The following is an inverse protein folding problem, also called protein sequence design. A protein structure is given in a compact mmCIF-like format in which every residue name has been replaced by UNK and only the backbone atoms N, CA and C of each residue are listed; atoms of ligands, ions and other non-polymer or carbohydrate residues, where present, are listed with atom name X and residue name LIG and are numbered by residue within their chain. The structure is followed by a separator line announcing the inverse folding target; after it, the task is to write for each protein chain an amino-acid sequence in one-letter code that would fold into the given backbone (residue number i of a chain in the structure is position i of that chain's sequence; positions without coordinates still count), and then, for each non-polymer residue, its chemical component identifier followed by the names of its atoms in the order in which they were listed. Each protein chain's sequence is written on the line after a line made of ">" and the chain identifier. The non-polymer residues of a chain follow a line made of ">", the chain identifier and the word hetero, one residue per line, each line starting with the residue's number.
data_IF_217284122754
#
_entry.id   IF_217284122754
#
_cell.length_a   1.000
_cell.length_b   1.000
_cell.length_c   1.000
_cell.angle_alpha   90.00
_cell.angle_beta   90.00
_cell.angle_gamma   90.00
#
_symmetry.space_group_name_H-M   'P 1'
#
loop_
_entity.id
_entity.type
_entity.pdbx_description
1 polymer ?
#
# COMPACT_ATOMS: atom_id res chain seq x y z
N UNK A 1 19.98 25.86 -11.31
CA UNK A 1 19.11 25.00 -11.65
C UNK A 1 17.60 25.36 -11.54
N UNK A 2 16.39 25.92 -12.68
CA UNK A 2 15.13 25.23 -12.05
C UNK A 2 15.00 23.82 -12.68
N UNK A 3 15.02 23.41 -11.77
CA UNK A 3 13.93 21.86 -12.31
C UNK A 3 12.64 22.05 -12.49
N UNK A 4 12.63 21.93 -13.78
CA UNK A 4 11.52 21.93 -14.23
C UNK A 4 10.26 20.52 -13.79
N UNK A 5 9.28 20.55 -12.92
CA UNK A 5 8.53 19.36 -12.91
C UNK A 5 7.15 19.60 -13.81
N UNK A 6 7.68 18.39 -14.78
CA UNK A 6 6.15 18.04 -15.67
C UNK A 6 5.29 17.31 -14.62
N UNK A 7 4.30 18.13 -14.93
CA UNK A 7 2.88 17.65 -14.12
C UNK A 7 1.39 17.50 -15.28
N UNK A 8 0.76 16.31 -14.41
CA UNK A 8 -0.76 15.85 -15.33
C UNK A 8 -1.39 15.98 -13.83
N UNK A 9 -2.52 17.08 -14.94
CA UNK A 9 -3.84 17.06 -14.05
C UNK A 9 -4.58 16.17 -14.30
N UNK A 10 -4.31 14.52 -14.37
CA UNK A 10 -5.42 13.62 -14.53
C UNK A 10 -5.30 12.54 -12.90
N UNK A 11 -6.05 11.71 -13.08
CA UNK A 11 -6.54 10.77 -12.33
C UNK A 11 -5.09 9.73 -12.61
N UNK A 12 -4.65 9.02 -11.51
CA UNK A 12 -3.49 7.54 -11.87
C UNK A 12 -4.34 6.69 -12.63
N UNK A 13 -4.07 5.76 -13.79
CA UNK A 13 -4.86 5.11 -14.79
C UNK A 13 -3.74 4.39 -15.54
N UNK A 14 -3.84 2.92 -16.04
CA UNK A 14 -3.08 2.26 -16.83
C UNK A 14 -3.64 3.62 -17.65
N UNK A 15 -4.35 4.30 -18.85
CA UNK A 15 -4.30 5.27 -19.93
C UNK A 15 -2.98 6.28 -19.54
N UNK A 16 -3.04 7.01 -18.23
CA UNK A 16 -1.79 7.72 -17.87
C UNK A 16 -0.51 7.08 -17.85
N UNK A 17 -0.50 6.25 -17.83
CA UNK A 17 0.76 5.40 -17.48
C UNK A 17 1.23 4.97 -18.94
N UNK A 18 0.58 4.40 -19.64
CA UNK A 18 1.11 4.42 -21.08
C UNK A 18 1.24 5.92 -21.90
N UNK A 19 0.70 7.17 -21.83
CA UNK A 19 0.71 7.91 -22.26
C UNK A 19 2.23 8.53 -21.58
N UNK A 20 2.85 8.88 -20.30
CA UNK A 20 3.79 9.46 -19.36
C UNK A 20 4.82 7.88 -20.02
N UNK A 21 5.04 6.78 -20.34
CA UNK A 21 5.81 5.79 -21.09
C UNK A 21 6.09 6.19 -22.24
N UNK A 22 5.22 6.55 -23.26
CA UNK A 22 5.36 6.76 -24.51
C UNK A 22 6.44 8.56 -24.53
N UNK A 23 6.45 9.19 -23.78
CA UNK A 23 6.83 10.52 -23.61
C UNK A 23 7.80 10.12 -22.50
N UNK A 24 8.41 9.63 -22.30
CA UNK A 24 9.54 9.44 -21.29
C UNK A 24 10.73 8.34 -20.91
N UNK A 25 9.56 7.11 -21.70
CA UNK A 25 10.06 5.65 -21.44
C UNK A 25 9.93 5.35 -20.10
N UNK A 26 10.68 3.98 -19.00
CA UNK A 26 10.26 3.11 -18.09
C UNK A 26 10.88 4.10 -17.29
N UNK A 27 10.14 3.90 -15.83
CA UNK A 27 10.70 4.74 -14.62
C UNK A 27 11.23 3.55 -13.66
N UNK A 28 12.44 4.20 -13.41
CA UNK A 28 13.21 3.15 -12.24
C UNK A 28 12.84 3.17 -11.15
N UNK A 29 12.34 4.49 -10.52
CA UNK A 29 11.34 4.56 -9.11
C UNK A 29 10.06 5.20 -9.16
N UNK A 30 8.73 4.75 -9.04
CA UNK A 30 7.70 5.21 -8.45
C UNK A 30 7.24 5.36 -7.30
N UNK A 31 7.00 6.63 -7.19
CA UNK A 31 6.62 6.47 -5.31
C UNK A 31 5.17 7.20 -5.28
N UNK A 32 4.79 6.85 -4.40
CA UNK A 32 3.41 7.69 -3.53
C UNK A 32 3.14 7.70 -2.03
N UNK A 33 2.52 8.35 -1.39
CA UNK A 33 2.72 8.63 -0.03
C UNK A 33 1.11 9.03 0.27
N UNK A 34 0.52 8.40 1.14
CA UNK A 34 -1.04 8.44 1.41
C UNK A 34 -2.06 9.09 0.30
N UNK A 35 -1.98 7.89 -0.96
CA UNK A 35 -2.38 8.10 -1.84
C UNK A 35 -2.95 6.59 -2.50
N UNK A 36 -2.68 5.72 -2.22
CA UNK A 36 -3.18 4.41 -2.99
C UNK A 36 -4.27 3.94 -2.19
N UNK A 37 -3.97 4.45 -0.91
CA UNK A 37 -6.02 4.14 -0.12
C UNK A 37 -7.10 4.75 -0.47
N UNK A 38 -6.56 5.95 -0.83
CA UNK A 38 -8.18 6.63 -1.81
C UNK A 38 -8.65 5.98 -2.51
N UNK A 39 -7.54 5.43 -3.68
CA UNK A 39 -7.68 4.71 -5.19
C UNK A 39 -8.51 3.53 -5.00
N UNK A 40 -10.26 3.59 -5.59
CA UNK A 40 -10.97 2.19 -6.08
C UNK A 40 -10.04 1.52 -6.29
N UNK A 41 -9.78 1.15 -7.84
CA UNK A 41 -9.85 0.82 -8.68
C UNK A 41 -8.02 0.00 -8.60
N UNK A 42 -7.74 -0.74 -7.58
CA UNK A 42 -6.42 -1.39 -7.51
C UNK A 42 -5.67 -1.83 -8.42
N UNK A 43 -6.36 -2.98 -9.34
CA UNK A 43 -6.48 -3.26 -10.40
C UNK A 43 -5.58 -2.37 -11.72
N UNK A 44 -6.30 -1.66 -12.06
CA UNK A 44 -6.19 -0.52 -12.69
C UNK A 44 -4.55 0.01 -12.56
N UNK A 45 -4.72 0.95 -11.33
CA UNK A 45 -3.33 1.16 -10.69
C UNK A 45 -2.57 0.43 -10.34
N UNK A 46 -2.20 -0.73 -9.77
CA UNK A 46 -1.26 -1.79 -10.22
C UNK A 46 -0.75 -1.94 -11.50
N UNK A 47 -1.72 -2.05 -12.24
CA UNK A 47 -0.99 -2.29 -13.60
C UNK A 47 -0.49 -1.39 -14.65
N UNK A 48 -0.85 -0.18 -14.23
CA UNK A 48 -0.29 1.37 -14.38
C UNK A 48 1.21 1.37 -14.10
N UNK A 49 1.50 0.88 -12.60
CA UNK A 49 2.83 0.84 -11.88
C UNK A 49 3.74 -0.23 -12.58
N UNK A 50 3.13 -1.22 -13.02
CA UNK A 50 3.76 -2.49 -13.47
C UNK A 50 4.10 -2.34 -15.66
N UNK A 51 3.42 -1.19 -15.72
CA UNK A 51 3.73 -0.72 -17.20
C UNK A 51 4.58 0.42 -17.60
N UNK A 52 4.83 0.67 -16.64
CA UNK A 52 5.54 2.33 -16.66
C UNK A 52 7.16 2.09 -15.41
N UNK A 53 7.23 0.57 -14.56
CA UNK A 53 8.49 0.19 -14.03
C UNK A 53 9.19 -0.46 -15.34
N UNK A 54 10.63 0.30 -15.37
CA UNK A 54 11.76 -0.48 -15.76
C UNK A 54 11.62 -1.80 -15.75
N UNK A 55 12.80 -2.47 -15.98
CA UNK A 55 13.17 -3.79 -15.94
C UNK A 55 13.64 -4.21 -14.30
N UNK A 56 14.54 -3.42 -13.80
CA UNK A 56 15.05 -2.76 -12.82
C UNK A 56 14.58 -2.09 -11.55
N UNK A 57 13.40 -1.18 -12.44
CA UNK A 57 12.51 -0.59 -11.55
C UNK A 57 12.08 -0.90 -10.33
N UNK A 58 11.71 -0.20 -9.28
CA UNK A 58 11.28 -0.25 -8.11
C UNK A 58 9.47 1.00 -7.63
N UNK A 59 8.81 0.13 -7.14
CA UNK A 59 7.66 1.42 -6.77
C UNK A 59 7.71 1.41 -5.51
N UNK A 60 7.70 2.32 -5.05
CA UNK A 60 7.26 2.20 -3.09
C UNK A 60 6.34 3.26 -2.87
N UNK A 61 5.72 2.83 -1.77
CA UNK A 61 4.24 3.43 -1.36
C UNK A 61 4.37 3.39 -0.06
N UNK A 62 3.61 4.55 0.72
CA UNK A 62 3.30 4.21 2.04
C UNK A 62 1.72 4.77 2.40
N UNK A 63 1.03 3.97 3.43
CA UNK A 63 -0.32 3.97 3.59
C UNK A 63 -0.62 3.12 5.13
N UNK A 64 -1.81 3.50 5.73
CA UNK A 64 -1.73 3.42 7.18
C UNK A 64 -2.05 1.58 6.72
N UNK A 65 -1.93 1.34 8.11
CA UNK A 65 -1.38 -0.10 8.23
C UNK A 65 -2.81 -0.56 9.02
N UNK A 66 -3.81 -1.48 8.37
CA UNK A 66 -4.71 -2.09 9.26
C UNK A 66 -3.85 -2.83 10.52
N UNK A 67 -3.54 -3.28 11.14
CA UNK A 67 -2.94 -4.42 11.60
C UNK A 67 -2.63 -3.27 12.94
N UNK A 68 -2.04 -2.19 12.50
CA UNK A 68 -1.52 -1.25 13.58
C UNK A 68 -3.00 -0.24 14.50
N UNK A 69 -3.43 0.03 13.30
CA UNK A 69 -4.87 0.40 13.18
C UNK A 69 -5.68 -0.56 14.67
N UNK A 70 -5.90 -1.32 14.07
CA UNK A 70 -6.46 -2.07 15.10
C UNK A 70 -5.53 -2.44 16.41
N UNK A 71 -4.47 -2.70 16.83
CA UNK A 71 -3.53 -2.69 17.47
C UNK A 71 -3.63 -1.44 18.59
N UNK A 72 -3.86 -0.23 18.07
CA UNK A 72 -3.73 1.25 18.90
C UNK A 72 -5.17 1.71 19.05
N UNK A 73 -5.74 0.93 18.13
CA UNK A 73 -7.62 1.62 18.14
C UNK A 73 -7.75 3.06 17.57
N UNK A 74 -7.04 3.23 16.44
CA UNK A 74 -6.74 4.42 15.74
C UNK A 74 -7.87 4.43 14.75
N UNK A 75 -9.34 4.10 15.23
CA UNK A 75 -10.10 4.16 14.19
C UNK A 75 -10.88 5.33 13.36
N UNK A 76 -10.26 6.32 13.98
CA UNK A 76 -10.50 7.70 13.12
C UNK A 76 -10.04 7.81 11.55
N UNK A 77 -8.86 6.41 11.43
CA UNK A 77 -8.55 6.24 10.10
C UNK A 77 -9.58 5.33 9.27
N UNK A 78 -10.72 5.31 9.47
CA UNK A 78 -12.12 4.87 9.01
C UNK A 78 -12.85 6.04 8.74
N UNK A 79 -12.68 6.81 7.66
CA UNK A 79 -13.20 7.23 7.12
C UNK A 79 -13.46 7.84 5.52
N UNK A 80 -14.35 8.79 4.55
CA UNK A 80 -15.11 8.43 3.20
C UNK A 80 -14.18 8.51 2.25
N UNK A 81 -13.01 9.06 2.46
CA UNK A 81 -11.29 9.08 1.74
C UNK A 81 -10.67 8.12 1.72
N UNK A 82 -10.59 7.12 2.70
CA UNK A 82 -10.12 5.96 2.81
C UNK A 82 -10.97 4.92 2.31
N UNK A 83 -10.77 4.65 0.53
CA UNK A 83 -11.55 4.08 0.16
C UNK A 83 -10.63 2.00 0.42
N UNK A 84 -9.59 2.04 0.97
CA UNK A 84 -8.92 0.72 1.76
C UNK A 84 -7.90 1.12 2.88
N UNK A 85 -7.64 0.12 3.77
CA UNK A 85 -6.90 0.06 4.79
C UNK A 85 -6.16 -1.06 4.61
N UNK A 86 -5.12 -1.15 4.56
CA UNK A 86 -4.15 -2.50 3.77
C UNK A 86 -3.62 -3.02 5.09
N UNK A 87 -3.57 -4.63 4.38
CA UNK A 87 -2.97 -5.40 5.50
C UNK A 87 -1.52 -5.60 4.31
N UNK A 88 -0.15 -6.22 4.57
CA UNK A 88 0.33 -6.57 4.06
C UNK A 88 0.24 -8.15 3.17
N UNK A 89 -0.31 -9.00 3.81
CA UNK A 89 -1.44 -9.92 3.68
C UNK A 89 -2.34 -10.03 2.28
N UNK A 90 -3.04 -8.80 2.16
CA UNK A 90 -3.99 -8.02 1.51
C UNK A 90 -3.36 -8.12 0.00
N UNK A 91 -2.10 -6.75 0.25
CA UNK A 91 -1.27 -6.11 -0.77
C UNK A 91 -0.72 -7.46 -1.56
N UNK A 92 -0.09 -8.26 -0.75
CA UNK A 92 0.57 -9.19 -1.60
C UNK A 92 -0.15 -10.35 -2.45
N UNK A 93 -1.36 -10.34 -2.05
CA UNK A 93 -2.23 -10.95 -3.08
C UNK A 93 -2.42 -10.17 -4.59
N UNK A 94 -2.80 -8.79 -4.36
CA UNK A 94 -3.16 -7.98 -5.13
C UNK A 94 -2.09 -7.66 -6.29
N UNK A 95 -1.08 -7.55 -5.32
CA UNK A 95 0.33 -7.03 -6.41
C UNK A 95 0.68 -8.45 -7.12
N UNK A 96 0.73 -9.33 -6.45
CA UNK A 96 1.17 -11.04 -7.31
C UNK A 96 -0.17 -10.91 -8.54
N UNK A 97 -1.22 -10.78 -8.27
CA UNK A 97 -2.14 -10.94 -9.64
C UNK A 97 -1.86 -10.12 -10.53
N UNK A 98 -1.03 -8.76 -10.49
CA UNK A 98 -1.04 -8.23 -10.84
C UNK A 98 0.45 -8.19 -11.40
N UNK A 99 1.14 -8.95 -11.36
CA UNK A 99 2.75 -9.48 -11.89
C UNK A 99 3.52 -8.64 -10.83
N UNK A 100 3.54 -8.18 -9.61
CA UNK A 100 4.46 -7.54 -9.01
C UNK A 100 4.41 -8.14 -7.57
N UNK A 101 5.32 -8.09 -6.61
CA UNK A 101 6.13 -8.31 -6.00
C UNK A 101 6.34 -7.81 -4.57
N UNK A 102 5.84 -8.10 -3.28
CA UNK A 102 6.34 -7.02 -2.43
C UNK A 102 7.46 -8.10 -1.60
N UNK A 103 8.93 -6.95 -2.14
CA UNK A 103 10.62 -7.22 -1.73
C UNK A 103 10.73 -6.63 -0.03
N UNK A 104 10.41 -5.85 0.14
CA UNK A 104 10.73 -5.54 1.49
C UNK A 104 9.52 -4.25 2.25
N UNK A 105 9.04 -4.26 3.63
CA UNK A 105 8.17 -3.47 4.18
C UNK A 105 9.01 -2.75 5.42
N UNK A 106 8.78 -1.86 5.85
CA UNK A 106 9.20 -0.78 6.78
C UNK A 106 7.93 -0.46 7.49
N UNK A 107 8.06 -0.26 8.59
CA UNK A 107 7.10 -0.50 9.56
C UNK A 107 7.50 1.18 10.16
N UNK A 108 6.32 1.91 9.74
CA UNK A 108 6.32 3.31 10.01
C UNK A 108 5.50 3.86 11.71
N UNK A 109 6.23 5.30 12.21
CA UNK A 109 5.14 5.50 13.34
C UNK A 109 4.59 7.04 13.33
N UNK A 110 4.38 7.08 11.93
CA UNK A 110 2.97 8.33 11.37
C UNK A 110 2.04 7.87 11.04
N UNK A 111 1.19 8.63 11.19
CA UNK A 111 -0.40 8.55 11.25
C UNK A 111 -1.07 7.92 11.59
N UNK A 112 -0.54 7.24 12.67
CA UNK A 112 -1.50 6.21 13.61
C UNK A 112 -0.63 4.88 13.63
N UNK A 113 0.48 4.87 12.84
CA UNK A 113 1.00 3.42 12.05
C UNK A 113 0.62 3.53 10.96
N UNK A 114 2.02 3.56 10.28
CA UNK A 114 1.95 3.29 8.43
C UNK A 114 2.78 2.04 8.31
N UNK A 115 2.69 1.72 6.73
CA UNK A 115 3.88 0.84 6.24
C UNK A 115 4.83 1.23 4.96
N UNK A 116 5.89 1.44 4.75
CA UNK A 116 6.04 1.55 3.12
C UNK A 116 6.75 0.40 2.64
N UNK A 117 5.85 0.13 1.98
CA UNK A 117 5.94 -0.83 1.09
C UNK A 117 6.89 -0.73 -0.12
N UNK A 118 7.85 -1.97 -0.38
CA UNK A 118 8.93 -1.65 -1.54
C UNK A 118 8.03 -2.68 -2.42
N UNK A 119 8.44 -2.45 -4.24
CA UNK A 119 7.71 -3.58 -4.50
C UNK A 119 8.39 -3.54 -6.36
N UNK A 120 8.53 -4.72 -6.48
CA UNK A 120 9.22 -4.73 -8.04
C UNK A 120 8.44 -5.66 -8.91
N UNK A 121 8.26 -5.66 -9.86
CA UNK A 121 7.85 -6.75 -10.98
C UNK A 121 8.65 -8.39 -10.42
N UNK A 122 7.48 -9.37 -10.73
CA UNK A 122 7.95 -10.24 -10.76
C UNK A 122 9.14 -11.08 -11.30
N UNK A 123 9.51 -10.49 -12.32
CA UNK A 123 10.85 -10.73 -13.39
C UNK A 123 11.86 -10.33 -12.91
N UNK A 124 12.05 -8.92 -11.77
CA UNK A 124 12.61 -8.05 -11.39
C UNK A 124 14.28 -9.36 -10.38
N UNK A 125 15.13 -9.41 -10.78
CA UNK A 125 15.98 -10.23 -10.45
C UNK A 125 17.17 -9.69 -9.40
N UNK A 126 17.07 -8.24 -9.50
CA UNK A 126 17.97 -7.26 -9.02
C UNK A 126 17.96 -7.26 -7.41
N UNK A 127 16.97 -6.97 -6.99
CA UNK A 127 15.98 -7.33 -5.41
C UNK A 127 15.90 -8.25 -5.04
N UNK A 128 16.45 -8.89 -3.81
CA UNK A 128 15.85 -9.94 -2.96
C UNK A 128 14.86 -9.60 -2.54
N UNK A 129 14.00 -10.56 -1.43
CA UNK A 129 12.95 -10.58 -0.87
C UNK A 129 13.47 -10.55 0.93
N UNK A 130 13.39 -9.54 1.40
CA UNK A 130 13.54 -9.60 2.91
C UNK A 130 12.89 -9.65 4.02
N UNK A 131 13.42 -10.25 4.49
CA UNK A 131 13.15 -10.65 5.99
C UNK A 131 11.58 -10.06 6.55
N UNK A 132 11.39 -9.13 6.35
CA UNK A 132 10.94 -7.82 6.86
C UNK A 132 9.24 -8.29 6.02
N UNK A 133 9.38 -8.84 4.95
CA UNK A 133 8.17 -9.38 4.46
C UNK A 133 7.24 -10.73 5.23
N UNK A 134 8.17 -11.62 5.33
CA UNK A 134 8.07 -12.57 6.30
C UNK A 134 6.99 -12.44 7.89
N UNK A 135 8.38 -11.40 8.48
CA UNK A 135 7.98 -11.05 9.63
C UNK A 135 6.71 -10.02 9.54
N UNK A 136 6.42 -9.18 8.85
CA UNK A 136 4.84 -8.96 8.83
C UNK A 136 4.03 -9.85 8.26
N UNK A 137 3.79 -10.64 7.56
CA UNK A 137 3.28 -11.48 7.42
C UNK A 137 2.62 -12.98 8.43
N UNK A 138 3.64 -13.56 9.32
CA UNK A 138 3.59 -13.90 10.76
C UNK A 138 3.07 -13.18 11.60
N UNK A 139 3.60 -11.72 11.52
CA UNK A 139 2.81 -10.76 12.66
C UNK A 139 1.04 -10.59 12.67
N UNK A 140 0.83 -10.46 11.02
CA UNK A 140 -0.81 -10.08 10.64
C UNK A 140 -1.47 -11.81 11.20
N UNK A 141 -1.09 -12.61 10.30
CA UNK A 141 -1.10 -14.13 10.76
C UNK A 141 -1.54 -14.21 12.62
N UNK A 142 -0.48 -13.99 13.41
CA UNK A 142 -0.40 -13.88 14.67
C UNK A 142 -1.55 -13.20 15.05
N UNK A 143 -1.71 -11.99 14.69
CA UNK A 143 -2.63 -11.04 15.20
C UNK A 143 -4.10 -12.11 14.80
N UNK A 144 -4.16 -12.90 13.70
CA UNK A 144 -5.31 -13.04 13.62
C UNK A 144 -6.40 -12.05 12.34
N UNK A 145 -5.94 -11.84 11.35
CA UNK A 145 -6.29 -10.76 10.65
C UNK A 145 -7.16 -11.68 9.67
N UNK A 146 -7.10 -12.78 9.42
CA UNK A 146 -7.62 -13.69 8.94
C UNK A 146 -9.65 -14.73 9.75
N UNK A 147 -8.93 -14.15 10.97
CA UNK A 147 -10.35 -14.43 12.10
C UNK A 147 -11.06 -13.26 11.89
N UNK A 148 -12.29 -13.69 11.69
CA UNK A 148 -13.88 -12.72 11.84
C UNK A 148 -13.53 -12.18 12.99
N UNK A 149 -13.44 -13.10 13.97
CA UNK A 149 -13.31 -12.78 15.69
C UNK A 149 -12.71 -11.71 15.97
N UNK A 150 -11.50 -11.77 15.45
CA UNK A 150 -10.46 -10.37 15.80
C UNK A 150 -11.33 -8.96 15.36
N UNK A 151 -11.70 -9.06 13.93
CA UNK A 151 -13.00 -7.54 14.00
C UNK A 151 -13.85 -7.45 14.71
N UNK A 152 -14.59 -8.72 15.88
CA UNK A 152 -15.15 -8.66 16.54
C UNK A 152 -14.93 -7.24 17.53
N UNK A 153 -13.77 -8.08 18.49
CA UNK A 153 -13.23 -7.43 19.26
C UNK A 153 -12.73 -6.25 19.04
N UNK A 154 -12.13 -5.71 17.53
CA UNK A 154 -11.92 -4.58 17.72
C UNK A 154 -13.52 -3.47 17.60
N UNK A 155 -14.19 -4.14 16.85
CA UNK A 155 -15.76 -3.16 17.03
C UNK A 155 -16.09 -2.57 18.44
N UNK A 156 -16.08 -3.93 19.27
CA UNK A 156 -16.51 -3.77 21.06
C UNK A 156 -15.12 -2.79 21.84
N UNK A 157 -14.13 -2.61 21.71
CA UNK A 157 -13.16 -1.72 21.72
C UNK A 157 -13.65 -0.63 20.75
N UNK A 158 -13.55 0.12 19.70
CA UNK A 158 -14.55 0.80 19.38
C UNK A 158 -15.95 1.40 20.20
N UNK A 159 -16.67 0.89 20.26
CA UNK A 159 -17.68 0.71 20.75
C UNK A 159 -17.90 1.48 22.72
N UNK A 160 -16.44 0.54 23.08
CA UNK A 160 -16.31 1.15 24.56
C UNK A 160 -15.97 2.31 24.33
N UNK A 161 -14.85 2.68 23.41
CA UNK A 161 -14.23 4.12 23.39
C UNK A 161 -15.22 5.48 23.32
N UNK A 162 -16.07 4.80 22.75
CA UNK A 162 -17.24 5.68 22.06
C UNK A 162 -18.23 6.00 23.15
N UNK A 163 -18.48 4.96 24.18
CA UNK A 163 -19.32 5.37 25.43
C UNK A 163 -18.65 5.80 26.98
N UNK A 164 -17.15 5.60 26.60
CA UNK A 164 -16.44 5.83 27.43
C UNK A 164 -16.26 8.12 27.43
N UNK A 165 -16.54 8.24 26.15
CA UNK A 165 -16.40 9.77 25.78
C UNK A 165 -17.90 10.57 25.75
N UNK A 166 -18.89 9.83 26.45
CA UNK A 166 -20.05 10.47 26.66
C UNK A 166 -20.25 10.16 27.58
#
# INVERSE_FOLDING_TARGET
>A
NDMEYKTYDEFWTEDLSKLIKQDYGTMDLIYSANCICHIHDLDDTFTAVKNLLSEDGIFVFEDPSLIRMMERGSYDQLYDEHAHIFSVTALQNILKRNGLEIFRVDNLNVHGGSNRIYVKSIHNRYQDIESSVEDNLLRENKFGLNDFKTYQIFSNRVQKSKDDLV
#
